data_IF_733925217536
#
_entry.id   IF_733925217536
#
_cell.length_a   1.000
_cell.length_b   1.000
_cell.length_c   1.000
_cell.angle_alpha   90.00
_cell.angle_beta   90.00
_cell.angle_gamma   90.00
#
_symmetry.space_group_name_H-M   'P 1'
#
loop_
_entity.id
_entity.type
_entity.pdbx_description
1 polymer ?
#
# COMPACT_ATOMS: atom_id res chain seq x y z
N UNK A 1 -19.59 10.45 -23.51
CA UNK A 1 -18.91 9.50 -22.39
C UNK A 1 -18.34 10.58 -21.92
N UNK A 2 -18.70 11.22 -20.53
CA UNK A 2 -18.04 11.97 -19.48
C UNK A 2 -16.67 11.69 -19.03
N UNK A 3 -15.94 12.25 -19.14
CA UNK A 3 -14.25 12.11 -18.93
C UNK A 3 -14.11 12.24 -18.18
N UNK A 4 -14.76 11.07 -16.84
CA UNK A 4 -14.48 11.34 -15.30
C UNK A 4 -13.13 11.37 -15.16
N UNK A 5 -12.57 12.47 -14.37
CA UNK A 5 -10.74 12.33 -14.34
C UNK A 5 -10.38 11.01 -13.47
N UNK A 6 -9.78 10.52 -14.11
CA UNK A 6 -9.29 9.20 -12.79
C UNK A 6 -8.42 9.73 -11.94
N UNK A 7 -9.17 9.25 -10.79
CA UNK A 7 -8.33 9.57 -9.58
C UNK A 7 -7.08 9.08 -9.27
N UNK A 8 -5.87 9.80 -9.39
CA UNK A 8 -3.87 9.44 -9.57
C UNK A 8 -4.09 9.65 -7.75
N UNK A 9 -2.97 9.00 -7.40
CA UNK A 9 -2.30 8.89 -5.67
C UNK A 9 -2.03 10.15 -5.46
N UNK A 10 -1.14 10.92 -6.52
CA UNK A 10 -1.10 12.17 -6.24
C UNK A 10 -2.03 13.04 -5.61
N UNK A 11 -2.93 12.93 -6.38
CA UNK A 11 -4.57 13.58 -5.58
C UNK A 11 -4.89 12.80 -4.44
N UNK A 12 -4.61 11.67 -4.22
CA UNK A 12 -4.78 11.33 -2.43
C UNK A 12 -4.09 11.58 -1.87
N UNK A 13 -2.75 11.25 -1.68
CA UNK A 13 -1.36 11.51 -0.83
C UNK A 13 -0.34 12.62 -1.35
N UNK A 14 -0.97 13.49 -2.02
CA UNK A 14 0.40 14.28 -2.43
C UNK A 14 1.56 13.95 -3.45
N UNK A 15 2.00 14.60 -3.94
CA UNK A 15 3.37 14.05 -4.83
C UNK A 15 4.35 13.82 -4.04
N UNK A 16 4.38 14.10 -3.14
CA UNK A 16 6.31 13.37 -2.36
C UNK A 16 5.51 12.20 -1.51
N UNK A 17 4.44 11.88 -0.91
CA UNK A 17 4.44 10.70 -0.44
C UNK A 17 4.50 9.58 -1.41
N UNK A 18 3.49 10.36 -2.68
CA UNK A 18 2.85 8.63 -4.12
C UNK A 18 4.53 8.69 -4.40
N UNK A 19 5.62 9.41 -4.47
CA UNK A 19 6.66 9.25 -4.72
C UNK A 19 7.47 7.88 -3.90
N UNK A 20 7.39 8.19 -2.42
CA UNK A 20 7.95 7.31 -1.78
C UNK A 20 7.33 5.73 -2.04
N UNK A 21 6.12 6.01 -2.26
CA UNK A 21 5.31 4.72 -2.30
C UNK A 21 5.61 3.97 -3.60
N UNK A 22 5.42 4.39 -4.67
CA UNK A 22 6.02 4.30 -5.77
C UNK A 22 7.64 3.35 -5.46
N UNK A 23 8.17 4.17 -4.48
CA UNK A 23 9.71 3.71 -4.45
C UNK A 23 10.02 2.19 -3.42
N UNK A 24 9.06 2.48 -2.22
CA UNK A 24 8.95 1.64 -1.36
C UNK A 24 8.40 0.35 -1.43
N UNK A 25 7.21 0.43 -2.12
CA UNK A 25 6.23 -0.91 -2.18
C UNK A 25 6.61 -1.75 -3.05
N UNK A 26 7.22 -1.63 -4.33
CA UNK A 26 8.23 -2.71 -5.04
C UNK A 26 9.25 -3.29 -4.26
N UNK A 27 10.16 -2.29 -3.53
CA UNK A 27 11.41 -3.10 -2.69
C UNK A 27 10.74 -4.20 -1.36
N UNK A 28 9.70 -4.44 -1.29
CA UNK A 28 9.03 -4.93 0.14
C UNK A 28 8.38 -5.72 -0.64
N UNK A 29 7.15 -5.81 -1.37
CA UNK A 29 6.38 -6.79 -1.90
C UNK A 29 6.94 -7.44 -3.47
N UNK A 30 8.27 -6.98 -3.55
CA UNK A 30 8.97 -7.46 -4.95
C UNK A 30 8.21 -6.71 -6.21
N UNK A 31 8.88 -7.18 -7.78
CA UNK A 31 8.53 -6.60 -8.75
C UNK A 31 8.86 -8.02 -9.56
N UNK A 32 7.50 -8.33 -10.10
CA UNK A 32 7.33 -9.59 -11.19
C UNK A 32 6.70 -9.12 -12.52
N UNK A 33 7.43 -9.12 -13.78
CA UNK A 33 6.83 -8.79 -15.00
C UNK A 33 6.03 -9.73 -15.63
N UNK A 34 5.98 -11.30 -14.92
CA UNK A 34 5.37 -12.52 -15.46
C UNK A 34 5.08 -13.02 -14.42
N UNK A 35 3.32 -13.08 -14.46
CA UNK A 35 2.73 -13.79 -13.54
C UNK A 35 3.07 -15.41 -13.29
N UNK A 36 3.37 -15.31 -11.75
CA UNK A 36 3.41 -16.74 -11.54
C UNK A 36 3.03 -17.21 -10.18
N UNK A 37 2.74 -18.36 -9.71
CA UNK A 37 2.16 -18.88 -8.30
C UNK A 37 3.16 -18.13 -7.72
N UNK A 38 2.36 -17.75 -6.63
CA UNK A 38 3.40 -17.41 -5.16
C UNK A 38 3.77 -18.81 -3.97
N UNK A 39 4.10 -18.71 -3.20
CA UNK A 39 4.10 -20.08 -2.45
C UNK A 39 2.77 -20.24 -1.75
N UNK A 40 1.87 -19.68 -1.80
CA UNK A 40 0.51 -20.23 -1.28
C UNK A 40 -0.14 -20.53 -2.67
N UNK A 41 0.45 -21.05 -3.95
CA UNK A 41 -0.44 -20.94 -5.19
C UNK A 41 -1.43 -19.80 -5.60
N UNK A 42 -1.28 -18.81 -5.35
CA UNK A 42 -1.58 -17.56 -6.12
C UNK A 42 -1.29 -16.92 -7.19
N UNK A 43 -1.73 -17.25 -8.31
CA UNK A 43 -1.47 -16.45 -9.76
C UNK A 43 -1.03 -14.97 -8.96
N UNK A 44 -0.33 -14.27 -9.02
CA UNK A 44 0.07 -13.07 -8.87
C UNK A 44 1.55 -12.32 -10.45
N UNK A 45 1.34 -10.81 -10.20
CA UNK A 45 2.26 -10.29 -11.24
C UNK A 45 2.32 -9.02 -10.60
N UNK A 46 3.26 -7.93 -11.08
CA UNK A 46 3.65 -7.23 -10.67
C UNK A 46 4.30 -6.54 -9.11
N UNK A 47 3.47 -5.75 -8.44
CA UNK A 47 4.04 -5.57 -6.98
C UNK A 47 3.34 -6.30 -6.14
N UNK A 48 2.70 -8.34 -6.39
CA UNK A 48 2.16 -8.74 -5.74
C UNK A 48 0.44 -8.38 -5.97
N UNK A 49 -0.01 -8.06 -7.54
CA UNK A 49 -1.00 -8.09 -7.74
C UNK A 49 -1.92 -9.37 -8.34
N UNK A 50 -3.15 -9.54 -8.13
CA UNK A 50 -3.46 -10.52 -8.35
C UNK A 50 -5.26 -10.50 -9.26
N UNK A 51 -5.52 -8.98 -9.26
CA UNK A 51 -6.63 -8.77 -9.70
C UNK A 51 -6.23 -9.07 -11.46
N UNK A 52 -7.30 -9.98 -12.05
CA UNK A 52 -7.63 -10.26 -13.29
C UNK A 52 -6.35 -10.20 -14.33
N UNK A 53 -5.13 -10.89 -13.06
CA UNK A 53 -4.35 -12.17 -13.33
C UNK A 53 -4.15 -13.38 -13.61
N UNK A 54 -3.56 -13.57 -14.98
CA UNK A 54 -3.62 -15.40 -15.17
C UNK A 54 -2.11 -15.56 -15.59
N UNK A 55 -1.99 -16.85 -15.30
CA UNK A 55 -1.00 -17.38 -15.11
C UNK A 55 0.03 -17.56 -16.76
N UNK A 56 1.39 -17.04 -16.88
CA UNK A 56 2.22 -17.02 -18.10
C UNK A 56 1.55 -15.55 -19.28
N UNK A 57 0.97 -14.83 -18.42
CA UNK A 57 0.69 -13.28 -18.55
C UNK A 57 1.97 -12.21 -18.43
N UNK A 58 1.98 -11.44 -19.44
CA UNK A 58 3.44 -10.82 -19.18
C UNK A 58 2.60 -9.61 -19.02
N UNK A 59 3.20 -8.32 -18.41
CA UNK A 59 3.33 -7.04 -18.22
C UNK A 59 4.22 -6.26 -18.49
N UNK A 60 3.68 -5.20 -18.92
CA UNK A 60 4.76 -3.76 -19.42
C UNK A 60 5.34 -3.58 -18.14
N UNK A 61 6.58 -2.53 -17.74
CA UNK A 61 6.94 -2.28 -16.63
C UNK A 61 5.82 -0.99 -16.45
N UNK A 62 5.33 0.21 -17.44
CA UNK A 62 4.33 1.00 -17.29
C UNK A 62 2.91 0.13 -16.69
N UNK A 63 2.70 -0.65 -17.38
CA UNK A 63 1.28 -1.42 -16.90
C UNK A 63 1.29 -1.91 -15.59
N UNK A 64 2.44 -2.54 -14.89
CA UNK A 64 2.64 -2.53 -13.58
C UNK A 64 2.48 -1.32 -12.84
N UNK A 65 2.86 -0.35 -13.06
CA UNK A 65 3.20 1.22 -12.07
C UNK A 65 1.22 1.65 -12.45
N UNK A 66 0.75 1.67 -13.61
CA UNK A 66 -0.22 2.15 -13.13
C UNK A 66 -1.16 1.08 -12.33
N UNK A 67 -1.25 -0.23 -12.59
CA UNK A 67 -1.57 -1.08 -11.43
C UNK A 67 -1.26 -0.90 -10.02
N UNK A 68 0.01 -0.80 -9.66
CA UNK A 68 0.38 -0.32 -8.40
C UNK A 68 -0.37 0.82 -8.10
N UNK A 69 -0.13 2.41 -8.78
CA UNK A 69 -1.38 2.87 -8.52
C UNK A 69 -2.62 3.12 -7.78
N UNK A 70 -3.34 2.21 -8.65
CA UNK A 70 -4.71 1.88 -8.60
C UNK A 70 -4.77 1.08 -7.05
N UNK A 71 -3.96 0.04 -6.77
CA UNK A 71 -3.97 -0.54 -5.45
C UNK A 71 -3.46 0.75 -4.48
N UNK A 72 -2.80 1.29 -4.31
CA UNK A 72 -1.92 2.26 -3.45
C UNK A 72 -3.36 3.07 -3.27
N UNK A 73 -4.37 3.38 -4.28
CA UNK A 73 -5.26 4.78 -4.26
C UNK A 73 -6.30 3.53 -3.33
N UNK A 74 -6.11 2.19 -3.53
CA UNK A 74 -7.52 1.42 -2.68
C UNK A 74 -6.90 1.35 -0.95
N UNK A 75 -6.01 1.67 -0.57
CA UNK A 75 -5.19 1.42 0.23
C UNK A 75 -5.53 2.59 1.24
N UNK A 76 -4.83 3.87 0.72
CA UNK A 76 -4.95 5.12 1.10
C UNK A 76 -5.81 5.88 1.34
N UNK A 77 -7.26 6.18 0.57
CA UNK A 77 -7.96 5.82 1.15
C UNK A 77 -9.10 5.88 2.61
N UNK A 78 -8.69 4.58 2.39
CA UNK A 78 -9.16 4.15 4.02
C UNK A 78 -8.60 4.28 5.19
N UNK A 79 -6.88 4.36 5.04
CA UNK A 79 -6.05 4.86 5.89
C UNK A 79 -6.21 5.99 6.10
N UNK A 80 -6.19 7.16 5.38
CA UNK A 80 -6.80 8.42 5.31
C UNK A 80 -7.86 8.69 6.05
N UNK A 81 -9.38 8.14 5.68
CA UNK A 81 -10.34 7.89 6.17
C UNK A 81 -10.49 7.80 8.23
N UNK A 82 -9.55 6.69 8.48
CA UNK A 82 -9.36 6.62 9.70
C UNK A 82 -8.63 7.08 10.11
N UNK A 83 -7.15 7.88 9.78
CA UNK A 83 -6.35 8.22 9.98
C UNK A 83 -5.90 10.15 9.68
N UNK A 84 -6.93 10.55 9.80
CA UNK A 84 -7.19 11.66 8.41
C UNK A 84 -6.00 12.61 9.06
N UNK A 85 -5.07 13.01 10.42
CA UNK A 85 -3.94 13.55 10.82
C UNK A 85 -3.37 13.17 9.71
N UNK A 86 -2.86 12.12 9.28
CA UNK A 86 -1.80 12.05 8.31
C UNK A 86 -1.57 13.06 7.15
N UNK A 87 -2.64 13.45 6.84
CA UNK A 87 -2.70 14.30 5.57
C UNK A 87 -1.74 15.63 6.73
N UNK A 88 -0.57 15.92 5.08
CA UNK A 88 0.16 16.53 5.29
C UNK A 88 1.84 16.20 6.42
N UNK A 89 1.43 14.82 6.33
CA UNK A 89 2.73 14.41 7.20
C UNK A 89 3.21 12.88 6.38
N UNK A 90 4.25 13.54 4.86
CA UNK A 90 4.69 12.80 4.20
C UNK A 90 4.97 11.33 4.44
N UNK A 91 5.98 11.47 5.31
CA UNK A 91 6.84 9.75 5.79
C UNK A 91 5.53 9.04 6.32
N UNK A 92 4.92 9.65 7.48
CA UNK A 92 4.02 9.04 8.17
C UNK A 92 2.99 8.47 7.48
N UNK A 93 2.53 9.20 6.59
CA UNK A 93 1.45 8.32 5.56
C UNK A 93 1.69 7.82 4.43
N UNK A 94 3.15 7.80 3.99
CA UNK A 94 3.92 6.69 2.98
C UNK A 94 3.63 5.43 3.82
N UNK A 95 4.37 5.61 4.88
CA UNK A 95 4.84 4.58 5.61
C UNK A 95 3.52 3.44 6.16
N UNK A 96 2.73 4.16 6.67
CA UNK A 96 1.20 3.85 7.17
C UNK A 96 0.23 3.23 5.62
N UNK A 97 0.28 3.94 4.59
CA UNK A 97 -0.56 3.19 3.05
C UNK A 97 0.39 2.09 2.87
N UNK A 98 1.62 2.09 3.36
CA UNK A 98 2.94 0.73 3.04
C UNK A 98 2.29 -0.29 3.71
N UNK A 99 2.24 0.29 4.82
CA UNK A 99 2.27 -1.14 6.14
C UNK A 99 0.29 -1.58 6.01
N UNK A 100 -0.49 -0.67 5.54
CA UNK A 100 -1.67 -0.80 5.08
C UNK A 100 -2.10 -1.87 3.66
N UNK A 101 -1.32 -1.88 2.86
CA UNK A 101 -0.73 -2.54 1.57
C UNK A 101 -0.69 -3.59 2.08
N UNK A 102 0.40 -3.84 3.25
CA UNK A 102 0.99 -5.60 3.60
C UNK A 102 0.10 -5.97 4.42
N UNK A 103 -0.64 -5.44 5.12
CA UNK A 103 -1.70 -6.42 6.59
C UNK A 103 -3.07 -6.22 6.44
N UNK A 104 -3.05 -5.63 4.61
CA UNK A 104 -4.79 -4.47 4.73
C UNK A 104 -5.18 -3.73 5.43
N UNK A 105 -5.86 -2.69 4.72
CA UNK A 105 -6.64 -1.73 5.56
C UNK A 105 -7.45 -1.79 6.47
N UNK A 106 -7.82 -2.58 6.47
CA UNK A 106 -9.18 -3.01 7.76
C UNK A 106 -7.99 -3.26 9.09
N UNK A 107 -7.45 -4.38 8.86
CA UNK A 107 -6.26 -4.48 10.16
C UNK A 107 -5.49 -3.41 10.50
N UNK A 108 -5.09 -2.44 9.62
CA UNK A 108 -4.34 -1.32 9.69
C UNK A 108 -5.66 -0.47 10.85
N UNK A 109 -6.93 -0.13 10.39
CA UNK A 109 -7.62 0.79 10.89
C UNK A 109 -7.60 0.08 12.12
N UNK A 110 -7.98 -0.92 12.42
CA UNK A 110 -7.87 -1.32 14.11
C UNK A 110 -6.76 -1.58 14.70
N UNK A 111 -5.54 -0.86 14.22
CA UNK A 111 -4.54 -1.57 15.17
C UNK A 111 -3.97 -0.51 15.65
N UNK A 112 -2.71 -0.70 16.94
CA UNK A 112 -2.09 0.35 17.75
C UNK A 112 -1.56 1.27 16.86
N UNK A 113 -1.04 0.99 15.88
CA UNK A 113 -0.38 2.49 15.02
C UNK A 113 -1.27 3.59 14.91
N UNK A 114 -2.92 2.93 13.94
CA UNK A 114 -3.56 3.61 13.80
C UNK A 114 -4.19 4.55 14.89
N UNK A 115 -4.24 4.09 15.47
CA UNK A 115 -5.00 4.06 17.32
C UNK A 115 -3.98 5.51 17.86
N UNK A 116 -2.60 5.26 17.56
CA UNK A 116 -1.49 5.97 18.04
C UNK A 116 -1.53 7.21 17.14
N UNK A 117 -1.34 7.15 15.80
CA UNK A 117 -1.52 8.70 14.98
C UNK A 117 -2.73 8.98 14.98
N UNK A 118 -3.94 8.80 15.26
CA UNK A 118 -5.20 9.34 15.73
C UNK A 118 -5.00 10.11 16.83
N UNK A 119 -4.29 9.61 18.47
CA UNK A 119 -3.66 10.49 19.34
C UNK A 119 -2.91 11.51 19.32
N UNK A 120 -1.86 11.56 18.31
CA UNK A 120 -0.75 12.27 18.13
C UNK A 120 0.58 11.87 18.47
N UNK A 121 0.64 10.57 19.34
CA UNK A 121 1.50 9.70 19.68
C UNK A 121 2.62 9.10 18.42
N UNK A 122 2.87 10.28 17.74
CA UNK A 122 3.94 9.66 16.38
C UNK A 122 4.81 8.65 16.50
N UNK A 123 5.88 8.80 17.47
CA UNK A 123 6.84 8.25 17.62
C UNK A 123 6.23 6.86 17.97
N UNK A 124 5.68 6.40 18.46
CA UNK A 124 4.85 5.42 19.42
C UNK A 124 4.15 4.27 18.15
N UNK A 125 3.23 5.51 17.51
CA UNK A 125 2.85 4.99 16.09
C UNK A 125 3.66 4.17 14.75
N UNK A 126 4.62 4.62 15.08
CA UNK A 126 6.29 4.28 14.52
C UNK A 126 6.70 3.11 14.67
N UNK A 127 7.21 3.22 16.46
CA UNK A 127 7.37 1.76 16.93
C UNK A 127 6.61 0.39 16.74
N UNK A 128 5.13 1.10 16.99
CA UNK A 128 4.30 -0.17 16.54
C UNK A 128 3.88 -0.66 15.64
N UNK A 129 4.41 0.13 14.43
CA UNK A 129 4.30 -0.30 12.78
C UNK A 129 6.07 -1.51 12.55
N UNK A 130 6.63 -0.96 12.98
CA UNK A 130 7.97 -2.07 13.54
C UNK A 130 7.78 -3.11 14.28
N UNK A 131 7.29 -3.19 15.20
CA UNK A 131 6.71 -4.34 16.07
C UNK A 131 6.64 -5.19 15.31
N UNK A 132 5.45 -4.95 13.66
CA UNK A 132 4.98 -5.63 13.09
C UNK A 132 6.07 -6.64 12.17
N UNK A 133 6.86 -5.41 11.85
CA UNK A 133 7.90 -6.16 10.57
C UNK A 133 8.88 -6.94 10.63
N UNK A 134 9.28 -7.64 12.02
CA UNK A 134 10.14 -8.53 12.14
C UNK A 134 9.19 -9.62 12.19
N UNK A 135 9.30 -10.62 11.39
CA UNK A 135 8.30 -11.47 10.85
C UNK A 135 7.83 -12.81 12.78
N UNK A 136 6.56 -12.98 11.88
CA UNK A 136 6.17 -14.29 12.76
C UNK A 136 4.86 -14.47 13.15
N UNK A 137 4.49 -15.21 12.99
CA UNK A 137 3.01 -16.17 13.39
C UNK A 137 2.62 -15.93 14.66
N UNK A 138 1.81 -15.15 15.26
CA UNK A 138 1.81 -15.47 16.23
C UNK A 138 0.71 -16.24 16.53
N UNK A 139 0.45 -17.63 16.33
CA UNK A 139 -0.43 -18.55 16.84
C UNK A 139 0.44 -20.22 16.93
#
# INVERSE_FOLDING_TARGET
MVNVPKKTLVSVVGAAAAALLFSMVPKFEGFELVARPDPIRIITACNGDTKDVHAGQRFAPEECRARLEQRLIEYAEPVLKCTPGLKGHTNQLAAAVSFAYNVGAGAYCGSTTAKRFNAGDWKGACRAMNGRTTGGRSG
#
